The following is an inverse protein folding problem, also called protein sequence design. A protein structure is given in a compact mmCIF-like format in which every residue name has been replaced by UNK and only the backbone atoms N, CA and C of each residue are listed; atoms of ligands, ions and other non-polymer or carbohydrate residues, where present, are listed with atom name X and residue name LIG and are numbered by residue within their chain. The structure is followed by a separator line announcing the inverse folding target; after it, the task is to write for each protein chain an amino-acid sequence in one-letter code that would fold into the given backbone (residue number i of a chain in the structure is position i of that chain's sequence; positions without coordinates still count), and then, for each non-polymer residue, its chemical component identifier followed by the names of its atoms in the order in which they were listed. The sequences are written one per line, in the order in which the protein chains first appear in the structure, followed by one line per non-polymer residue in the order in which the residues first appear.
data_IF_794680882130
#
_entry.id   IF_794680882130
#
_cell.length_a   1.000
_cell.length_b   1.000
_cell.length_c   1.000
_cell.angle_alpha   90.00
_cell.angle_beta   90.00
_cell.angle_gamma   90.00
#
_symmetry.space_group_name_H-M   'P 1'
#
loop_
_entity.id
_entity.type
_entity.pdbx_description
1 polymer ?
#
# COMPACT_ATOMS: atom_id res chain seq x y z
N UNK A 1 35.72 -30.86 -34.37
CA UNK A 1 34.91 -31.28 -33.45
C UNK A 1 35.10 -29.81 -32.73
N UNK A 2 34.29 -28.54 -32.68
CA UNK A 2 34.09 -27.64 -31.89
C UNK A 2 32.64 -28.14 -30.79
N UNK A 3 32.40 -27.97 -29.10
CA UNK A 3 31.66 -28.39 -28.60
C UNK A 3 31.11 -26.81 -27.91
N UNK A 4 30.25 -26.93 -29.05
CA UNK A 4 28.90 -26.02 -28.36
C UNK A 4 28.42 -26.14 -26.82
N UNK A 5 29.15 -25.39 -25.46
CA UNK A 5 28.68 -25.44 -24.60
C UNK A 5 27.16 -25.27 -24.59
N UNK A 6 26.44 -26.06 -24.11
CA UNK A 6 24.91 -26.06 -23.96
C UNK A 6 24.81 -25.30 -22.63
N UNK A 7 24.19 -24.32 -22.83
CA UNK A 7 23.61 -23.64 -21.76
C UNK A 7 22.84 -24.02 -20.94
N UNK A 8 22.60 -24.37 -19.45
CA UNK A 8 21.80 -25.25 -19.26
C UNK A 8 20.41 -24.40 -19.09
N UNK A 9 19.18 -24.25 -19.30
CA UNK A 9 18.05 -23.82 -19.18
C UNK A 9 17.70 -23.68 -17.83
N UNK A 10 18.35 -22.24 -17.84
CA UNK A 10 18.15 -21.56 -16.03
C UNK A 10 16.48 -21.93 -15.89
N UNK A 11 16.27 -22.94 -15.11
CA UNK A 11 14.95 -22.91 -14.06
C UNK A 11 14.87 -21.96 -12.76
N UNK A 12 14.23 -21.32 -13.57
CA UNK A 12 13.74 -19.52 -12.95
C UNK A 12 12.90 -20.70 -12.02
N UNK A 13 13.54 -21.20 -10.65
CA UNK A 13 12.64 -21.86 -9.72
C UNK A 13 11.51 -20.78 -8.82
N UNK A 14 10.50 -21.28 -9.22
CA UNK A 14 9.37 -20.50 -8.66
C UNK A 14 8.45 -19.19 -9.45
N UNK A 15 7.24 -19.63 -9.91
CA UNK A 15 6.50 -18.81 -10.13
C UNK A 15 6.01 -18.32 -8.83
N UNK A 16 6.87 -17.23 -8.13
CA UNK A 16 6.38 -16.93 -7.17
C UNK A 16 4.55 -15.82 -7.49
N UNK A 17 3.59 -16.57 -6.83
CA UNK A 17 2.41 -16.66 -7.03
C UNK A 17 1.53 -15.02 -7.15
N UNK A 18 1.80 -14.62 -8.54
CA UNK A 18 1.58 -12.60 -8.27
C UNK A 18 0.83 -12.63 -7.49
N UNK A 19 -0.62 -12.91 -6.80
CA UNK A 19 -1.08 -13.11 -6.08
C UNK A 19 -0.80 -12.82 -4.07
N UNK A 20 0.37 -13.69 -3.84
CA UNK A 20 1.48 -14.17 -2.50
C UNK A 20 2.06 -12.71 -2.68
N UNK A 21 2.83 -12.72 -3.85
CA UNK A 21 3.93 -11.36 -3.95
C UNK A 21 2.88 -9.69 -3.89
N UNK A 22 1.97 -9.15 -4.18
CA UNK A 22 0.58 -8.54 -4.00
C UNK A 22 0.55 -8.15 -2.90
N UNK A 23 -0.15 -9.31 -1.80
CA UNK A 23 -0.57 -9.64 -0.51
C UNK A 23 0.61 -8.95 0.20
N UNK A 24 1.86 -9.31 -0.23
CA UNK A 24 3.07 -9.12 0.86
C UNK A 24 3.55 -7.79 0.64
N UNK A 25 3.61 -7.64 -0.93
CA UNK A 25 3.99 -6.02 -1.40
C UNK A 25 3.17 -4.91 -0.44
N UNK A 26 1.61 -5.16 -0.51
CA UNK A 26 0.30 -4.27 0.00
C UNK A 26 1.01 -4.07 1.23
N UNK A 27 0.91 -5.66 2.07
CA UNK A 27 0.78 -5.67 3.94
C UNK A 27 2.18 -4.86 4.48
N UNK A 28 2.95 -4.65 3.59
CA UNK A 28 4.24 -4.14 4.79
C UNK A 28 4.04 -2.66 4.20
N UNK A 29 4.05 -2.43 2.58
CA UNK A 29 4.09 -1.40 2.28
C UNK A 29 2.85 -0.28 2.30
N UNK A 30 1.91 -0.52 2.28
CA UNK A 30 1.23 -0.14 2.83
C UNK A 30 0.81 1.44 4.25
N UNK A 31 1.37 0.26 4.83
CA UNK A 31 1.54 0.60 6.17
C UNK A 31 2.70 1.90 6.43
N UNK A 32 3.48 1.50 5.53
CA UNK A 32 5.07 2.60 5.20
C UNK A 32 4.50 3.18 4.38
N UNK A 33 3.66 3.54 3.35
CA UNK A 33 3.65 4.59 2.47
C UNK A 33 2.49 5.65 3.25
N UNK A 34 1.71 4.95 4.11
CA UNK A 34 0.97 5.58 5.30
C UNK A 34 1.55 6.39 6.02
N UNK A 35 2.39 5.86 6.97
CA UNK A 35 2.87 6.27 7.88
C UNK A 35 4.19 7.46 7.57
N UNK A 36 4.42 7.34 5.83
CA UNK A 36 5.42 8.87 5.63
C UNK A 36 4.09 9.16 4.54
N UNK A 37 3.01 9.13 4.25
CA UNK A 37 2.48 10.29 3.70
C UNK A 37 1.61 11.33 4.56
N UNK A 38 1.32 11.16 5.56
CA UNK A 38 0.41 11.65 6.22
C UNK A 38 1.08 12.49 6.98
N UNK A 39 2.90 12.04 7.62
CA UNK A 39 3.45 13.22 8.55
C UNK A 39 3.93 13.96 7.67
N UNK A 40 4.13 13.57 6.59
CA UNK A 40 4.57 14.08 5.50
C UNK A 40 3.61 15.40 4.70
N UNK A 41 2.09 14.94 4.95
CA UNK A 41 1.47 16.23 4.52
C UNK A 41 1.22 17.21 5.78
N UNK A 42 1.32 16.52 6.98
CA UNK A 42 1.36 17.25 8.50
C UNK A 42 2.26 18.52 8.20
N UNK A 43 3.31 17.93 7.77
CA UNK A 43 4.74 18.67 7.93
C UNK A 43 4.76 19.75 6.78
N UNK A 44 4.32 19.51 6.17
CA UNK A 44 4.00 20.79 4.93
C UNK A 44 3.55 21.72 5.43
N UNK A 45 2.10 21.07 5.97
CA UNK A 45 0.76 22.01 6.24
C UNK A 45 1.25 23.22 7.38
N UNK A 46 2.15 22.57 8.38
CA UNK A 46 2.73 23.49 9.12
C UNK A 46 3.71 24.23 9.25
N UNK A 47 4.61 23.57 8.49
CA UNK A 47 5.52 24.54 7.62
C UNK A 47 5.15 26.03 6.94
N UNK A 48 3.71 25.53 5.95
CA UNK A 48 3.57 26.48 5.48
C UNK A 48 2.84 27.84 6.13
N UNK A 49 1.83 27.25 7.65
CA UNK A 49 1.30 28.15 8.64
C UNK A 49 2.31 28.94 9.59
N UNK A 50 3.31 28.12 9.75
CA UNK A 50 4.24 28.51 10.85
C UNK A 50 5.37 28.90 10.63
N UNK A 51 6.05 28.64 9.62
CA UNK A 51 7.26 28.81 9.62
C UNK A 51 7.77 27.11 9.40
N UNK A 52 9.10 26.95 8.53
CA UNK A 52 9.84 25.47 9.07
C UNK A 52 10.38 25.56 10.20
N UNK A 53 10.07 24.36 11.33
CA UNK A 53 11.00 24.31 12.63
C UNK A 53 11.45 23.15 12.65
N UNK A 54 12.29 23.17 13.25
CA UNK A 54 13.14 21.67 13.78
C UNK A 54 12.06 20.75 14.55
N UNK A 55 11.57 21.76 15.47
CA UNK A 55 10.56 20.87 16.26
C UNK A 55 9.44 20.29 15.79
N UNK A 56 8.82 20.65 14.62
CA UNK A 56 8.05 20.21 13.83
C UNK A 56 8.38 19.05 12.68
N UNK A 57 9.61 18.76 12.59
CA UNK A 57 10.43 17.69 11.79
C UNK A 57 10.39 16.83 12.99
N UNK A 58 10.84 16.59 14.03
CA UNK A 58 10.88 16.03 15.02
C UNK A 58 9.67 15.65 15.70
N UNK A 59 8.58 16.13 15.67
CA UNK A 59 7.04 15.44 15.70
C UNK A 59 6.84 14.38 14.76
N UNK A 60 6.65 15.05 13.66
CA UNK A 60 6.28 14.42 12.00
C UNK A 60 6.97 12.97 12.51
N UNK A 61 8.51 13.51 12.02
CA UNK A 61 9.39 11.58 12.48
C UNK A 61 8.94 10.84 13.55
N UNK A 62 8.74 11.07 14.81
CA UNK A 62 7.66 10.23 15.39
C UNK A 62 6.31 9.84 15.25
N UNK A 63 5.88 10.66 14.71
CA UNK A 63 4.27 10.49 14.55
C UNK A 63 4.44 9.47 13.03
N UNK A 64 5.81 8.80 12.38
CA UNK A 64 5.60 8.23 11.38
C UNK A 64 5.59 6.47 12.20
N UNK A 65 6.56 6.40 13.19
CA UNK A 65 6.58 5.27 14.51
C UNK A 65 4.88 4.91 14.71
N UNK A 66 4.27 6.37 15.39
CA UNK A 66 3.29 5.63 15.73
C UNK A 66 1.96 5.18 14.77
N UNK A 67 2.27 5.63 13.78
CA UNK A 67 1.31 5.66 12.38
C UNK A 67 1.19 3.86 12.01
N UNK A 68 2.76 3.89 11.97
CA UNK A 68 3.14 2.46 11.18
C UNK A 68 2.83 1.57 12.16
N UNK A 69 2.89 1.78 14.18
CA UNK A 69 2.36 0.88 14.66
C UNK A 69 1.37 0.45 14.98
N UNK A 70 0.33 1.54 15.07
CA UNK A 70 -0.84 1.64 14.88
C UNK A 70 -1.75 0.47 13.43
N UNK A 71 -1.16 0.85 12.32
CA UNK A 71 -1.36 0.37 10.84
C UNK A 71 -1.16 -1.20 11.17
N UNK A 72 -0.46 -1.68 12.03
CA UNK A 72 -0.24 -2.97 12.68
C UNK A 72 -1.04 -3.78 13.96
N UNK A 73 -1.01 -2.65 14.76
CA UNK A 73 -2.14 -2.93 15.94
C UNK A 73 -3.93 -2.74 15.60
N UNK A 74 -3.97 -1.66 15.39
CA UNK A 74 -5.15 -1.58 14.53
C UNK A 74 -5.96 -2.56 13.76
N UNK A 75 -5.29 -3.24 13.25
CA UNK A 75 -5.57 -4.14 11.71
C UNK A 75 -5.43 -3.49 10.36
N UNK A 76 -5.38 -2.12 10.24
CA UNK A 76 -5.31 -1.53 8.86
C UNK A 76 -4.51 -2.42 7.69
N UNK A 77 -3.78 -3.21 8.02
CA UNK A 77 -2.96 -3.68 7.19
C UNK A 77 -3.96 -5.30 6.00
N UNK A 78 -4.73 -5.76 7.36
CA UNK A 78 -5.84 -6.57 6.30
C UNK A 78 -6.30 -6.29 5.23
N UNK A 79 -7.20 -4.98 5.29
CA UNK A 79 -7.97 -4.60 4.18
C UNK A 79 -6.46 -4.31 2.99
N UNK A 80 -5.74 -3.47 3.28
CA UNK A 80 -4.30 -3.54 2.08
C UNK A 80 -4.34 -4.99 1.71
N UNK A 81 -4.06 -5.62 2.49
CA UNK A 81 -3.41 -7.22 2.04
C UNK A 81 -4.44 -7.76 0.77
N UNK A 82 -5.47 -7.99 1.46
CA UNK A 82 -6.68 -8.35 0.55
C UNK A 82 -6.92 -7.29 -0.98
N UNK A 83 -6.78 -6.39 -0.83
CA UNK A 83 -6.27 -5.10 -2.38
C UNK A 83 -5.46 -5.36 -2.67
N UNK A 84 -3.77 -5.55 -2.48
CA UNK A 84 -3.03 -6.42 -2.89
C UNK A 84 -3.04 -7.72 -3.46
N UNK A 85 -3.88 -8.28 -3.35
CA UNK A 85 -4.08 -9.72 -3.40
C UNK A 85 -4.83 -9.94 -4.42
N UNK A 86 -6.10 -8.99 -4.59
CA UNK A 86 -7.35 -8.95 -5.88
C UNK A 86 -6.10 -8.40 -7.03
N UNK A 87 -5.26 -7.56 -7.00
CA UNK A 87 -4.46 -6.41 -7.74
C UNK A 87 -3.37 -7.31 -8.55
N UNK A 88 -2.90 -8.51 -6.97
CA UNK A 88 -1.83 -9.63 -7.77
C UNK A 88 -2.35 -10.74 -8.78
N UNK A 89 -3.92 -10.81 -8.55
CA UNK A 89 -4.30 -11.59 -8.92
C UNK A 89 -4.52 -11.04 -10.31
N UNK A 90 -5.15 -9.95 -10.30
CA UNK A 90 -5.71 -9.60 -11.68
C UNK A 90 -4.37 -9.80 -12.74
N UNK A 91 -3.08 -9.03 -12.06
CA UNK A 91 -1.71 -9.21 -12.51
C UNK A 91 -1.68 -8.01 -13.72
N UNK A 92 -1.18 -8.11 -15.08
CA UNK A 92 -0.58 -7.19 -16.03
C UNK A 92 -1.90 -7.28 -17.19
N UNK A 93 -2.79 -7.90 -17.02
CA UNK A 93 -4.02 -8.19 -17.91
C UNK A 93 -4.81 -6.81 -18.37
N UNK A 94 -4.28 -5.52 -17.36
CA UNK A 94 -5.20 -4.31 -17.63
C UNK A 94 -3.92 -3.31 -18.29
N UNK A 95 -4.39 -2.20 -18.56
CA UNK A 95 -3.76 -1.31 -18.90
C UNK A 95 -3.13 -0.42 -17.80
N UNK A 96 -2.22 0.28 -17.59
CA UNK A 96 -1.44 0.57 -15.97
C UNK A 96 -2.29 1.91 -15.91
N UNK A 97 -2.84 3.02 -16.44
CA UNK A 97 -4.24 3.66 -16.05
C UNK A 97 -5.44 3.15 -15.47
N UNK A 98 -5.97 1.72 -16.11
CA UNK A 98 -7.49 1.13 -15.27
C UNK A 98 -6.78 0.51 -14.09
N UNK A 99 -5.75 0.34 -14.16
CA UNK A 99 -5.11 -0.59 -12.83
C UNK A 99 -4.84 0.46 -11.90
N UNK A 100 -4.39 1.21 -11.86
CA UNK A 100 -4.25 1.93 -10.69
C UNK A 100 -5.78 2.86 -10.21
N UNK A 101 -6.77 2.64 -11.53
CA UNK A 101 -7.99 2.92 -10.45
C UNK A 101 -8.91 1.84 -9.92
N UNK A 102 -8.52 0.72 -10.53
CA UNK A 102 -9.05 -0.36 -9.86
C UNK A 102 -8.85 -0.60 -8.78
N UNK A 103 -7.22 -0.04 -8.19
CA UNK A 103 -6.60 -0.40 -7.28
C UNK A 103 -6.82 0.58 -6.18
N UNK A 104 -7.00 1.66 -6.52
CA UNK A 104 -7.67 2.86 -5.77
C UNK A 104 -9.10 2.39 -5.12
N UNK A 105 -10.08 2.16 -6.21
CA UNK A 105 -11.02 1.69 -5.54
C UNK A 105 -11.67 0.25 -5.13
N UNK A 106 -10.39 -0.50 -5.39
CA UNK A 106 -10.54 -2.10 -4.48
C UNK A 106 -10.14 -1.59 -2.76
N UNK A 107 -9.10 -1.01 -2.89
CA UNK A 107 -8.38 -0.55 -1.70
C UNK A 107 -9.00 -0.04 -0.62
N UNK A 108 -9.73 1.83 -1.49
CA UNK A 108 -10.75 2.22 -0.78
C UNK A 108 -11.69 1.19 0.14
N UNK A 109 -12.55 0.80 -1.08
CA UNK A 109 -13.58 0.41 -0.86
C UNK A 109 -13.48 -0.69 0.44
N UNK A 110 -12.61 -1.74 0.33
CA UNK A 110 -12.00 -2.65 1.67
C UNK A 110 -11.51 -1.83 2.93
N UNK A 111 -10.91 -0.68 2.84
CA UNK A 111 -10.68 0.18 3.81
C UNK A 111 -11.93 0.97 4.37
N UNK A 112 -12.96 1.44 3.56
CA UNK A 112 -14.49 2.30 4.38
C UNK A 112 -15.09 0.78 4.85
N UNK A 113 -15.00 -0.28 3.73
CA UNK A 113 -15.84 -1.40 4.51
C UNK A 113 -15.17 -1.95 5.73
N UNK A 114 -14.19 -2.27 5.89
CA UNK A 114 -12.99 -2.38 7.34
C UNK A 114 -13.69 -1.73 8.14
N UNK A 115 -13.98 -0.06 8.44
CA UNK A 115 -13.65 1.10 9.24
C UNK A 115 -15.41 0.65 9.80
N UNK A 116 -16.50 0.46 8.81
CA UNK A 116 -17.79 0.45 9.20
C UNK A 116 -18.32 -1.09 9.93
N UNK A 117 -17.14 -1.72 9.77
CA UNK A 117 -17.60 -3.08 10.15
C UNK A 117 -16.84 -3.31 11.97
N UNK A 118 -15.51 -2.33 11.65
CA UNK A 118 -15.37 -1.89 13.27
C UNK A 118 -15.91 -1.64 14.19
N UNK A 119 -16.42 -0.23 13.24
CA UNK A 119 -17.74 0.64 14.18
C UNK A 119 -19.10 -0.46 14.54
N UNK A 120 -19.55 -0.76 13.25
CA UNK A 120 -20.44 -1.86 14.01
C UNK A 120 -20.22 -2.78 14.88
N UNK A 121 -19.15 -3.46 14.99
CA UNK A 121 -18.67 -4.05 15.91
C UNK A 121 -18.74 -3.47 17.77
N UNK A 122 -17.98 -2.25 17.27
CA UNK A 122 -17.91 -1.93 18.30
C UNK A 122 -18.80 -0.79 19.16
N UNK A 123 -19.83 -0.83 18.06
CA UNK A 123 -21.52 -0.06 18.76
C UNK A 123 -20.90 1.34 18.94
N UNK A 124 -19.96 2.07 17.93
CA UNK A 124 -19.48 3.60 17.88
C UNK A 124 -19.84 3.76 16.90
N UNK A 125 -20.93 4.69 17.15
CA UNK A 125 -21.91 5.01 16.37
C UNK A 125 -21.38 6.57 15.14
N UNK A 126 -20.22 6.70 15.88
CA UNK A 126 -19.24 7.60 14.94
C UNK A 126 -17.99 7.40 14.14
N UNK A 127 -17.54 7.68 12.88
CA UNK A 127 -16.55 7.83 12.25
C UNK A 127 -15.48 8.43 13.28
N UNK A 128 -14.54 7.83 14.18
CA UNK A 128 -13.43 8.52 14.70
C UNK A 128 -12.91 9.26 13.67
N UNK A 129 -12.25 10.39 14.03
CA UNK A 129 -10.95 11.07 12.81
C UNK A 129 -9.86 10.56 12.81
N UNK A 130 -9.27 9.23 13.32
CA UNK A 130 -8.77 8.20 13.05
C UNK A 130 -8.88 7.63 11.56
N UNK A 131 -10.43 6.69 11.95
CA UNK A 131 -11.09 6.20 10.62
C UNK A 131 -10.86 6.91 9.45
N UNK A 132 -11.41 8.11 9.52
CA UNK A 132 -11.30 8.99 7.93
C UNK A 132 -9.83 9.55 7.80
N UNK A 133 -8.85 9.55 8.49
CA UNK A 133 -7.52 9.81 7.87
C UNK A 133 -7.05 8.28 7.06
N UNK A 134 -7.52 7.35 7.89
CA UNK A 134 -7.10 6.05 7.21
C UNK A 134 -7.92 6.35 6.21
N UNK A 135 -9.24 5.88 5.97
CA UNK A 135 -9.54 6.31 4.44
C UNK A 135 -9.07 7.00 3.61
N UNK A 136 -8.87 8.04 4.03
CA UNK A 136 -8.00 9.22 3.25
C UNK A 136 -6.61 8.91 2.32
N UNK A 137 -5.98 8.18 3.34
CA UNK A 137 -4.39 8.07 3.25
C UNK A 137 -4.33 6.49 2.32
N UNK A 138 -5.72 5.76 2.16
CA UNK A 138 -6.01 4.38 1.60
C UNK A 138 -5.88 5.10 -0.21
N UNK A 139 -6.53 5.85 -0.31
CA UNK A 139 -6.59 6.22 -1.45
C UNK A 139 -5.36 6.47 -2.38
N UNK A 140 -3.93 7.24 -1.65
CA UNK A 140 -3.27 7.55 -2.12
C UNK A 140 -2.10 6.04 -1.96
N UNK A 141 -2.20 5.31 -0.86
CA UNK A 141 -1.81 4.21 -0.81
C UNK A 141 -1.71 3.52 -1.46
N UNK A 142 -2.75 3.03 -1.52
CA UNK A 142 -3.69 2.48 -3.31
C UNK A 142 -2.92 2.64 -4.19
N UNK A 143 -3.16 4.02 -4.81
CA UNK A 143 -2.62 4.71 -5.80
C UNK A 143 -1.38 4.26 -6.10
N UNK A 144 -0.51 4.75 -5.12
CA UNK A 144 0.97 4.09 -5.18
C UNK A 144 1.44 3.03 -5.56
N UNK A 145 0.85 1.99 -4.63
CA UNK A 145 1.07 0.68 -4.41
C UNK A 145 0.87 0.24 -5.88
N UNK A 146 -0.49 0.25 -6.21
CA UNK A 146 -1.26 -0.28 -7.41
C UNK A 146 0.08 0.01 -8.89
N UNK A 147 0.65 0.81 -8.88
CA UNK A 147 1.37 1.82 -9.91
C UNK A 147 2.74 1.29 -9.78
N UNK A 148 3.28 0.95 -8.64
CA UNK A 148 4.47 0.06 -8.27
C UNK A 148 4.48 -1.06 -8.80
N UNK A 149 3.39 -2.11 -8.18
CA UNK A 149 2.72 -3.41 -8.26
C UNK A 149 2.58 -3.75 -9.84
N UNK A 150 2.01 -2.71 -10.42
CA UNK A 150 1.92 -3.24 -12.30
C UNK A 150 3.29 -3.31 -12.82
N UNK A 151 4.42 -1.65 -12.40
CA UNK A 151 5.02 -1.93 -13.08
C UNK A 151 6.60 -2.95 -12.63
N UNK A 152 6.07 -3.56 -11.35
CA UNK A 152 6.87 -4.42 -11.26
C UNK A 152 6.66 -5.93 -11.92
N UNK A 153 5.47 -6.07 -11.87
CA UNK A 153 4.95 -7.57 -12.54
C UNK A 153 5.12 -7.32 -14.00
N UNK A 154 5.03 -6.30 -14.82
CA UNK A 154 5.56 -5.65 -16.17
C UNK A 154 7.01 -6.01 -16.26
N UNK A 155 7.71 -6.07 -15.35
CA UNK A 155 9.17 -6.08 -15.60
C UNK A 155 9.26 -7.27 -15.56
N UNK A 156 8.77 -8.39 -14.83
CA UNK A 156 8.83 -9.53 -14.02
C UNK A 156 8.37 -10.25 -15.54
N UNK A 157 7.21 -9.89 -16.02
CA UNK A 157 6.82 -10.92 -17.49
C UNK A 157 7.72 -11.01 -18.88
N UNK A 158 8.79 -9.60 -18.42
CA UNK A 158 9.72 -9.15 -19.64
C UNK A 158 10.72 -9.75 -19.49
N UNK A 159 11.26 -10.84 -18.25
CA UNK A 159 12.49 -11.44 -18.19
C UNK A 159 12.22 -12.80 -17.98
#
# INVERSE_FOLDING_TARGET
MSATREHPPRKSSSPSNPVVFGCLSFTFGAPLVAALVWPSVMLVAWSVINGPKWETLTLCAGMVLLILGASFFLGYFLPATLAGGIMGAIGTRIRRRWFVLLGTIVGTGLMVGYVLLQSYLLNDGEIGGINGIAILDSIVTSAVMSHWLHRRLERAHLS
#
